data_IF_418199296695
#
_entry.id   IF_418199296695
#
_cell.length_a   1.000
_cell.length_b   1.000
_cell.length_c   1.000
_cell.angle_alpha   90.00
_cell.angle_beta   90.00
_cell.angle_gamma   90.00
#
_symmetry.space_group_name_H-M   'P 1'
#
loop_
_entity.id
_entity.type
_entity.pdbx_description
1 polymer ?
#
# COMPACT_ATOMS: atom_id res chain seq x y z
N UNK A 1 -45.05 34.16 9.96
CA UNK A 1 -44.77 33.69 8.93
C UNK A 1 -44.45 34.33 7.26
N UNK A 2 -42.94 33.82 6.91
CA UNK A 2 -42.59 34.52 5.65
C UNK A 2 -43.21 33.10 4.79
N UNK A 3 -44.15 32.65 4.11
CA UNK A 3 -44.47 31.49 3.32
C UNK A 3 -43.75 31.10 2.11
N UNK A 4 -42.99 31.97 1.43
CA UNK A 4 -42.12 32.17 0.29
C UNK A 4 -40.83 31.82 1.08
N UNK A 5 -40.36 31.76 2.03
CA UNK A 5 -38.83 31.71 2.75
C UNK A 5 -39.18 30.04 3.31
N UNK A 6 -40.24 29.70 3.60
CA UNK A 6 -40.72 27.96 4.20
C UNK A 6 -40.84 27.24 2.60
N UNK A 7 -41.19 27.70 2.03
CA UNK A 7 -41.24 26.96 0.22
C UNK A 7 -40.02 26.61 0.13
N UNK A 8 -39.15 28.11 -0.04
CA UNK A 8 -37.93 28.06 -1.03
C UNK A 8 -37.15 26.65 -0.05
N UNK A 9 -37.34 26.61 1.21
CA UNK A 9 -36.68 25.83 1.76
C UNK A 9 -36.96 24.15 1.92
N UNK A 10 -38.29 24.26 1.42
CA UNK A 10 -38.34 23.26 1.62
C UNK A 10 -38.59 22.35 0.02
N UNK A 11 -38.34 23.04 -1.26
CA UNK A 11 -37.81 22.98 -2.52
C UNK A 11 -36.57 22.51 -2.52
N UNK A 12 -35.63 23.32 -1.38
CA UNK A 12 -33.90 22.69 -1.61
C UNK A 12 -34.13 21.50 -1.19
N UNK A 13 -34.40 21.16 0.21
CA UNK A 13 -34.71 19.66 0.59
C UNK A 13 -35.13 19.02 -0.35
N UNK A 14 -36.10 18.73 -0.84
CA UNK A 14 -36.81 17.94 -1.93
C UNK A 14 -36.09 18.11 -3.15
N UNK A 15 -35.07 18.98 -3.59
CA UNK A 15 -34.45 18.38 -4.22
C UNK A 15 -33.03 17.57 -4.26
N UNK A 16 -32.26 18.35 -2.86
CA UNK A 16 -31.03 17.56 -2.68
C UNK A 16 -31.18 16.21 -2.50
N UNK A 17 -32.84 15.99 -1.42
CA UNK A 17 -32.79 14.88 -1.51
C UNK A 17 -33.07 13.56 -2.33
N UNK A 18 -34.39 14.71 -3.71
CA UNK A 18 -33.84 13.95 -4.94
C UNK A 18 -32.34 13.64 -5.37
N UNK A 19 -31.75 14.64 -5.97
CA UNK A 19 -30.27 14.47 -6.40
C UNK A 19 -29.29 13.28 -5.34
N UNK A 20 -29.51 12.97 -4.36
CA UNK A 20 -29.22 11.73 -3.28
C UNK A 20 -29.33 10.52 -3.51
N UNK A 21 -30.69 10.04 -3.61
CA UNK A 21 -31.64 9.35 -4.49
C UNK A 21 -30.77 9.10 -5.88
N UNK A 22 -30.81 10.20 -6.71
CA UNK A 22 -30.24 9.78 -8.03
C UNK A 22 -28.98 9.21 -7.92
N UNK A 23 -27.54 9.82 -6.73
CA UNK A 23 -26.30 9.13 -6.48
C UNK A 23 -26.51 8.03 -6.25
N UNK A 24 -27.47 7.58 -5.34
CA UNK A 24 -27.44 6.24 -5.06
C UNK A 24 -27.85 5.33 -6.04
N UNK A 25 -28.61 5.94 -7.08
CA UNK A 25 -29.15 4.77 -8.15
C UNK A 25 -27.96 4.66 -9.27
N UNK A 26 -27.47 5.60 -9.64
CA UNK A 26 -26.29 5.58 -10.14
C UNK A 26 -25.37 4.28 -9.87
N UNK A 27 -24.54 4.88 -8.83
CA UNK A 27 -23.04 4.75 -8.34
C UNK A 27 -23.69 2.27 -8.10
N UNK A 28 -24.97 2.46 -7.52
CA UNK A 28 -25.68 1.24 -7.62
C UNK A 28 -25.88 0.44 -8.84
N UNK A 29 -25.40 1.00 -9.89
CA UNK A 29 -25.75 0.31 -11.08
C UNK A 29 -24.06 0.08 -11.37
N UNK A 30 -23.44 0.05 -11.27
CA UNK A 30 -22.21 -0.63 -11.53
C UNK A 30 -21.51 -1.50 -11.12
N UNK A 31 -23.07 -2.48 -12.05
CA UNK A 31 -22.31 -4.28 -11.65
C UNK A 31 -21.29 -4.76 -13.19
N UNK A 32 -20.09 -4.10 -13.05
CA UNK A 32 -19.48 -4.65 -14.20
C UNK A 32 -19.22 -6.06 -14.82
N UNK A 33 -19.04 -6.61 -15.96
CA UNK A 33 -19.09 -7.77 -16.54
C UNK A 33 -17.57 -8.52 -16.14
N UNK A 34 -17.27 -9.38 -15.60
CA UNK A 34 -15.37 -9.86 -16.24
C UNK A 34 -15.09 -10.04 -17.63
N UNK A 35 -13.90 -8.99 -17.85
CA UNK A 35 -13.51 -9.41 -19.07
C UNK A 35 -13.18 -10.97 -19.42
N UNK A 36 -13.41 -10.92 -20.66
CA UNK A 36 -12.68 -12.58 -20.96
C UNK A 36 -11.79 -12.58 -21.53
N UNK A 37 -11.13 -13.45 -20.62
CA UNK A 37 -9.35 -13.28 -21.27
C UNK A 37 -9.53 -14.09 -22.62
N UNK A 38 -8.40 -13.45 -23.00
CA UNK A 38 -8.38 -14.17 -24.66
C UNK A 38 -6.98 -15.28 -23.94
N UNK A 39 -6.93 -16.31 -24.83
CA UNK A 39 -6.85 -18.27 -24.51
C UNK A 39 -5.68 -18.30 -24.74
N UNK A 40 -4.64 -17.31 -24.70
CA UNK A 40 -3.35 -17.28 -24.88
C UNK A 40 -2.49 -16.92 -23.81
N UNK A 41 -2.57 -16.36 -22.77
CA UNK A 41 -2.29 -16.06 -21.62
C UNK A 41 -2.21 -16.80 -20.57
N UNK A 42 -0.41 -17.68 -20.38
CA UNK A 42 -0.07 -18.19 -19.38
C UNK A 42 -1.50 -18.34 -18.18
N UNK A 43 -1.71 -19.06 -17.43
CA UNK A 43 -1.76 -19.48 -16.11
C UNK A 43 -1.93 -18.46 -15.00
N UNK A 44 -1.97 -16.73 -14.90
CA UNK A 44 -2.13 -16.25 -14.51
C UNK A 44 -2.40 -15.68 -13.20
N UNK A 45 -1.85 -16.69 -11.93
CA UNK A 45 -2.96 -15.90 -10.87
C UNK A 45 -2.37 -14.74 -9.90
N UNK A 46 -2.62 -13.83 -9.22
CA UNK A 46 -2.11 -13.29 -8.08
C UNK A 46 -2.36 -13.37 -7.17
N UNK A 47 -1.22 -13.44 -6.34
CA UNK A 47 -0.75 -13.27 -4.57
C UNK A 47 -1.06 -11.70 -4.13
N UNK A 48 -1.70 -11.82 -3.32
CA UNK A 48 -2.10 -10.66 -2.49
C UNK A 48 -1.60 -10.80 -1.17
N UNK A 49 -0.88 -9.46 -0.40
CA UNK A 49 -0.99 -9.66 1.15
C UNK A 49 -2.15 -8.49 1.58
N UNK A 50 -2.77 -9.04 2.22
CA UNK A 50 -3.51 -8.31 2.86
C UNK A 50 -3.29 -7.89 4.85
N UNK A 51 -3.69 -6.21 4.68
CA UNK A 51 -3.11 -5.75 6.15
C UNK A 51 -4.33 -5.76 6.82
N UNK A 52 -5.84 -5.61 6.32
CA UNK A 52 -6.87 -5.35 6.97
C UNK A 52 -7.87 -5.71 6.10
N UNK A 53 -9.23 -6.18 6.88
CA UNK A 53 -10.50 -5.81 6.06
C UNK A 53 -11.55 -4.85 6.81
N UNK A 54 -11.86 -4.64 6.51
CA UNK A 54 -13.26 -3.35 6.98
C UNK A 54 -11.76 -1.71 7.31
N UNK A 55 -11.05 -2.03 8.52
CA UNK A 55 -10.26 -0.42 9.35
C UNK A 55 -8.73 -1.51 9.60
N UNK A 56 -7.92 -0.42 9.38
CA UNK A 56 -6.73 -0.79 9.07
C UNK A 56 -6.19 -1.32 10.90
N UNK A 57 -7.14 -1.02 11.94
CA UNK A 57 -6.34 -1.96 12.73
C UNK A 57 -7.23 -2.95 13.43
N UNK A 58 -7.89 -3.74 11.99
CA UNK A 58 -8.76 -5.03 12.73
C UNK A 58 -7.94 -6.14 12.51
N UNK A 59 -6.88 -6.14 12.70
CA UNK A 59 -5.88 -7.14 12.87
C UNK A 59 -6.23 -8.87 12.23
N UNK A 60 -7.45 -8.73 11.14
CA UNK A 60 -7.66 -10.09 10.25
C UNK A 60 -7.16 -10.17 9.02
N UNK A 61 -6.00 -9.36 8.68
CA UNK A 61 -4.91 -9.67 7.33
C UNK A 61 -4.87 -11.01 6.96
N UNK A 62 -4.70 -11.10 6.24
CA UNK A 62 -4.21 -12.61 5.27
C UNK A 62 -3.63 -12.85 3.83
N UNK A 63 -2.98 -13.48 3.29
CA UNK A 63 -2.42 -14.29 2.07
C UNK A 63 -3.09 -14.66 1.04
N UNK A 64 -3.58 -14.31 -0.32
CA UNK A 64 -4.77 -15.06 -1.06
C UNK A 64 -4.16 -15.31 -2.58
N UNK A 65 -4.02 -15.92 -3.17
CA UNK A 65 -4.24 -16.37 -4.65
C UNK A 65 -5.65 -16.48 -4.85
N UNK A 66 -5.56 -15.33 -6.19
CA UNK A 66 -7.12 -14.81 -6.84
C UNK A 66 -6.61 -15.28 -8.54
N UNK A 67 -7.69 -15.95 -9.08
CA UNK A 67 -7.43 -16.20 -10.50
C UNK A 67 -7.44 -14.87 -10.98
N UNK A 68 -7.82 -14.68 -12.46
CA UNK A 68 -7.62 -13.82 -13.28
C UNK A 68 -9.49 -13.03 -13.56
N UNK A 69 -10.29 -14.39 -13.25
CA UNK A 69 -11.66 -14.14 -13.26
C UNK A 69 -12.39 -13.67 -11.40
N UNK A 70 -11.06 -13.34 -11.02
CA UNK A 70 -11.53 -12.35 -9.32
C UNK A 70 -11.59 -13.51 -8.30
N UNK A 71 -11.62 -15.28 -9.05
CA UNK A 71 -12.19 -16.15 -7.59
C UNK A 71 -10.87 -16.24 -6.79
N UNK A 72 -11.34 -16.68 -5.32
CA UNK A 72 -10.19 -16.78 -4.79
C UNK A 72 -9.72 -18.46 -4.97
N UNK A 73 -8.64 -19.24 -4.97
CA UNK A 73 -7.88 -19.63 -5.79
C UNK A 73 -7.14 -20.42 -4.04
N UNK A 74 -6.65 -19.63 -3.13
CA UNK A 74 -5.95 -19.77 -2.07
C UNK A 74 -5.91 -18.91 -1.12
N UNK A 75 -5.97 -19.41 0.26
CA UNK A 75 -5.94 -18.55 1.39
C UNK A 75 -5.41 -18.70 2.53
N UNK A 76 -4.56 -17.91 3.34
CA UNK A 76 -3.98 -18.56 4.57
C UNK A 76 -3.82 -17.41 5.55
N UNK A 77 -3.92 -17.63 6.82
CA UNK A 77 -4.16 -16.74 7.49
C UNK A 77 -4.08 -16.68 8.55
N UNK A 78 -3.76 -16.33 9.78
CA UNK A 78 -3.21 -16.22 11.29
C UNK A 78 -4.03 -15.26 12.73
N UNK A 79 -4.29 -15.79 13.21
CA UNK A 79 -5.74 -15.23 14.23
C UNK A 79 -4.92 -13.31 14.15
N UNK A 80 -5.83 -12.70 14.56
CA UNK A 80 -5.00 -11.07 15.15
C UNK A 80 -3.93 -10.68 14.10
N UNK A 81 -3.62 -11.15 12.79
CA UNK A 81 -2.93 -10.92 12.47
C UNK A 81 -2.88 -9.63 10.55
N UNK A 82 -1.68 -9.03 10.49
CA UNK A 82 -1.45 -8.22 9.39
C UNK A 82 -0.53 -8.56 8.51
N UNK A 83 -0.79 -8.80 7.44
CA UNK A 83 -0.03 -9.48 6.13
C UNK A 83 -0.03 -7.89 5.32
N UNK A 84 1.58 -7.74 5.28
CA UNK A 84 2.10 -6.91 4.29
C UNK A 84 2.69 -7.00 3.11
N UNK A 85 3.80 -8.26 3.50
CA UNK A 85 4.66 -8.45 1.83
C UNK A 85 3.93 -9.96 1.66
N UNK A 86 4.41 -10.26 0.52
CA UNK A 86 3.66 -11.58 0.17
C UNK A 86 4.61 -11.79 -1.34
N UNK A 87 5.63 -12.72 -1.32
CA UNK A 87 5.99 -14.13 -2.67
C UNK A 87 5.84 -14.86 -2.72
N UNK A 88 5.99 -15.20 -4.13
CA UNK A 88 6.00 -16.80 -3.93
C UNK A 88 7.72 -17.32 -4.68
N UNK A 89 8.32 -18.53 -3.90
CA UNK A 89 9.34 -18.69 -3.78
C UNK A 89 9.67 -19.81 -5.09
N UNK A 90 10.63 -19.84 -4.74
CA UNK A 90 11.10 -20.79 -6.43
C UNK A 90 10.79 -22.15 -6.30
N UNK A 91 10.60 -22.73 -5.28
CA UNK A 91 10.01 -23.96 -4.70
C UNK A 91 8.39 -24.28 -4.89
N UNK A 92 7.81 -23.17 -5.27
CA UNK A 92 6.35 -22.90 -5.34
C UNK A 92 5.63 -22.35 -3.84
N UNK A 93 6.44 -21.99 -2.84
CA UNK A 93 6.11 -22.05 -1.55
C UNK A 93 5.74 -20.34 -1.11
N UNK A 94 5.02 -20.19 -0.05
CA UNK A 94 4.73 -18.46 -0.20
C UNK A 94 5.67 -18.14 0.59
N UNK A 95 6.19 -17.24 0.49
CA UNK A 95 6.88 -16.10 1.95
C UNK A 95 6.22 -15.07 2.46
N UNK A 96 5.76 -14.80 3.15
CA UNK A 96 4.92 -13.47 4.29
C UNK A 96 5.40 -12.93 5.60
N UNK A 97 5.10 -11.57 5.61
CA UNK A 97 5.61 -10.80 6.21
C UNK A 97 3.96 -10.30 7.24
N UNK A 98 4.64 -10.72 8.68
CA UNK A 98 3.15 -11.33 9.17
C UNK A 98 3.45 -10.60 10.63
N UNK A 99 2.55 -9.99 10.99
CA UNK A 99 2.89 -8.91 12.27
C UNK A 99 1.25 -9.51 13.20
N UNK A 100 1.61 -10.32 14.07
CA UNK A 100 0.42 -10.80 15.06
C UNK A 100 0.55 -10.28 16.35
N UNK A 101 -1.11 -9.73 16.68
CA UNK A 101 -0.85 -8.33 17.75
C UNK A 101 -1.25 -9.78 18.57
N UNK A 102 -0.44 -9.62 20.31
CA UNK A 102 -0.35 -10.28 21.10
C UNK A 102 -1.20 -9.38 22.57
N UNK A 103 -1.85 -10.69 22.97
CA UNK A 103 -2.74 -9.64 24.39
C UNK A 103 -1.33 -9.87 25.31
N UNK A 104 -1.88 -8.63 25.96
CA UNK A 104 -0.52 -8.06 27.13
C UNK A 104 -0.07 -9.11 28.34
N UNK A 105 -1.05 -9.91 28.28
CA UNK A 105 -1.11 -10.81 29.37
C UNK A 105 -0.11 -12.11 28.62
N UNK A 106 0.34 -12.44 27.26
CA UNK A 106 0.50 -13.73 26.95
C UNK A 106 2.07 -12.78 26.19
N UNK A 107 2.59 -11.58 26.01
CA UNK A 107 3.34 -10.80 25.97
C UNK A 107 4.85 -11.57 26.63
N UNK A 108 6.28 -11.12 25.98
CA UNK A 108 7.06 -11.38 26.79
C UNK A 108 7.37 -10.38 28.07
N UNK A 109 7.78 -10.76 29.27
CA UNK A 109 8.11 -10.16 30.53
C UNK A 109 8.35 -8.57 29.77
N UNK A 110 9.70 -8.37 29.10
CA UNK A 110 9.92 -7.44 28.52
C UNK A 110 9.14 -6.43 28.44
N UNK A 111 7.72 -6.72 27.18
CA UNK A 111 7.08 -6.06 26.69
C UNK A 111 5.56 -5.93 27.35
N UNK A 112 5.38 -6.61 28.69
CA UNK A 112 4.71 -6.33 29.37
C UNK A 112 4.12 -5.00 29.78
N UNK A 113 3.38 -4.02 29.52
CA UNK A 113 3.18 -3.21 30.16
C UNK A 113 2.66 -2.85 31.11
N UNK A 114 2.50 -2.23 32.24
CA UNK A 114 1.76 -1.97 33.44
C UNK A 114 0.70 -1.21 33.43
N UNK A 115 1.08 -0.22 32.59
CA UNK A 115 0.22 1.35 32.98
C UNK A 115 0.42 1.69 30.83
N UNK A 116 0.82 1.00 30.02
CA UNK A 116 1.33 1.45 28.60
C UNK A 116 0.21 0.44 27.86
N UNK A 117 0.36 0.31 26.15
CA UNK A 117 -0.46 0.14 25.89
C UNK A 117 -0.81 -1.68 25.75
N UNK A 118 -1.81 -1.86 25.54
CA UNK A 118 -2.14 -3.19 25.91
C UNK A 118 -1.96 -4.67 25.56
N UNK A 119 -1.29 -4.32 24.33
CA UNK A 119 -0.81 -5.62 23.38
C UNK A 119 0.23 -5.30 22.74
N UNK A 120 1.49 -6.16 22.99
CA UNK A 120 2.74 -6.49 21.96
C UNK A 120 2.27 -6.99 20.41
N UNK A 121 3.22 -6.76 19.80
CA UNK A 121 3.37 -7.63 18.88
C UNK A 121 4.47 -8.64 18.93
N UNK A 122 3.97 -9.76 17.29
CA UNK A 122 4.97 -10.90 17.61
C UNK A 122 5.00 -10.56 15.69
N UNK A 123 6.18 -10.20 15.55
CA UNK A 123 6.57 -10.05 14.16
C UNK A 123 6.76 -11.54 13.24
N UNK A 124 6.88 -12.16 12.57
CA UNK A 124 7.06 -13.20 11.63
C UNK A 124 7.50 -12.87 10.40
N UNK A 125 8.67 -13.73 9.83
CA UNK A 125 8.44 -13.91 8.28
C UNK A 125 8.58 -15.30 8.28
N UNK A 126 7.17 -16.07 7.62
CA UNK A 126 7.26 -17.21 7.39
C UNK A 126 7.55 -18.18 5.74
N UNK A 127 7.80 -18.93 5.91
CA UNK A 127 7.81 -19.72 4.39
C UNK A 127 6.53 -20.67 4.52
N UNK A 128 5.12 -20.99 3.74
CA UNK A 128 4.46 -21.57 4.01
C UNK A 128 4.08 -22.74 2.76
N UNK A 129 3.82 -24.04 2.67
CA UNK A 129 3.79 -24.54 1.84
C UNK A 129 2.59 -24.05 1.09
N UNK A 130 2.56 -24.00 -0.17
CA UNK A 130 1.58 -23.83 -0.42
C UNK A 130 0.24 -25.07 -0.88
N UNK A 131 0.65 -26.30 -0.88
CA UNK A 131 -0.57 -27.44 -0.76
C UNK A 131 -0.96 -27.22 0.79
N UNK A 132 -0.59 -27.60 1.67
CA UNK A 132 -0.63 -28.50 2.92
C UNK A 132 -1.30 -26.83 4.06
N UNK A 133 -0.45 -25.66 3.23
CA UNK A 133 -0.52 -24.43 4.41
C UNK A 133 0.22 -24.46 5.42
N UNK A 134 1.07 -25.00 6.01
CA UNK A 134 2.00 -25.48 6.99
C UNK A 134 2.62 -24.13 6.82
N UNK A 135 3.17 -24.12 7.95
CA UNK A 135 4.64 -23.19 7.73
C UNK A 135 5.75 -24.08 7.97
N UNK A 136 6.31 -24.33 7.22
CA UNK A 136 7.62 -24.71 6.85
C UNK A 136 9.02 -24.56 7.63
N UNK A 137 9.14 -22.59 7.67
CA UNK A 137 10.27 -22.19 8.04
C UNK A 137 9.90 -20.99 8.68
N UNK A 138 10.38 -20.28 9.57
CA UNK A 138 10.05 -19.01 10.53
C UNK A 138 11.48 -18.37 11.29
N UNK A 139 11.35 -17.48 10.86
CA UNK A 139 11.86 -16.16 11.57
C UNK A 139 10.81 -15.60 12.32
N UNK A 140 10.83 -15.09 13.46
CA UNK A 140 10.33 -14.00 14.37
C UNK A 140 11.11 -13.47 15.64
N UNK A 141 10.67 -13.07 16.34
CA UNK A 141 10.87 -11.89 17.00
C UNK A 141 9.78 -10.69 17.80
N UNK A 142 9.44 -10.67 19.48
CA UNK A 142 8.74 -9.57 19.81
C UNK A 142 9.26 -8.33 19.73
N UNK A 143 8.07 -7.03 19.42
CA UNK A 143 7.94 -5.99 19.45
C UNK A 143 7.16 -5.35 20.21
N UNK A 144 7.15 -4.36 20.85
CA UNK A 144 6.45 -3.79 21.68
C UNK A 144 5.12 -3.61 21.91
N UNK A 145 4.82 -2.94 21.06
CA UNK A 145 3.07 -2.96 20.31
C UNK A 145 2.79 -2.68 18.67
N UNK A 146 1.88 -2.82 18.66
CA UNK A 146 1.20 -3.14 16.82
C UNK A 146 1.83 -2.14 16.17
N UNK A 147 1.18 -1.12 16.29
CA UNK A 147 1.11 -0.07 14.97
C UNK A 147 2.57 0.38 15.29
N UNK A 148 3.41 0.66 13.98
CA UNK A 148 4.56 1.30 13.91
C UNK A 148 5.68 0.14 14.73
N UNK A 149 5.27 -0.87 14.37
CA UNK A 149 6.33 -1.72 14.84
C UNK A 149 6.25 -3.20 14.13
N UNK A 150 5.55 -3.22 12.87
CA UNK A 150 5.00 -4.80 12.18
C UNK A 150 6.65 -4.95 11.38
N UNK A 151 6.52 -6.34 10.88
CA UNK A 151 7.90 -6.66 9.87
C UNK A 151 6.98 -6.16 9.00
N UNK A 152 7.70 -4.91 7.66
CA UNK A 152 7.49 -4.54 6.76
C UNK A 152 7.63 -5.37 5.26
N UNK A 153 8.50 -6.18 5.27
CA UNK A 153 9.11 -6.35 4.37
C UNK A 153 10.43 -7.52 4.30
N UNK A 154 10.00 -8.83 3.21
CA UNK A 154 10.98 -10.04 3.34
C UNK A 154 11.15 -10.56 2.00
N UNK A 155 12.29 -10.92 1.48
CA UNK A 155 13.00 -11.14 0.17
C UNK A 155 13.33 -12.44 0.25
N UNK A 156 13.27 -13.21 -0.13
CA UNK A 156 14.37 -14.24 -0.24
C UNK A 156 15.49 -14.35 -1.52
N UNK A 157 16.35 -14.10 -0.87
CA UNK A 157 17.67 -13.55 -1.80
C UNK A 157 17.66 -15.11 -2.79
N UNK A 158 18.99 -15.13 -3.90
CA UNK A 158 19.26 -15.86 -4.45
C UNK A 158 20.05 -17.18 -3.75
N UNK A 159 20.68 -16.74 -2.63
CA UNK A 159 22.33 -17.55 -2.41
C UNK A 159 20.86 -18.35 -0.84
N UNK A 160 19.75 -18.11 -0.47
CA UNK A 160 19.08 -18.77 0.36
C UNK A 160 18.66 -18.06 1.67
N UNK A 161 19.28 -17.26 1.79
CA UNK A 161 19.29 -16.25 2.64
C UNK A 161 18.07 -15.12 3.11
N UNK A 162 17.04 -14.87 3.57
CA UNK A 162 16.28 -13.93 3.68
C UNK A 162 16.55 -12.48 4.59
N UNK A 163 16.06 -11.18 3.59
CA UNK A 163 16.21 -9.80 3.77
C UNK A 163 15.47 -9.50 4.86
N UNK A 164 15.13 -8.89 5.56
CA UNK A 164 14.25 -8.28 6.08
C UNK A 164 14.12 -6.65 6.35
N UNK A 165 13.17 -5.82 6.61
CA UNK A 165 12.72 -4.95 6.75
C UNK A 165 12.31 -4.72 7.89
N UNK A 166 12.74 -4.59 8.90
CA UNK A 166 12.42 -4.51 10.95
C UNK A 166 11.82 -2.74 10.86
N UNK A 167 10.42 -2.49 10.88
CA UNK A 167 10.25 -1.07 11.15
C UNK A 167 10.49 -0.84 12.38
N UNK A 168 10.35 -1.48 13.37
CA UNK A 168 9.86 -1.16 14.93
C UNK A 168 11.34 -1.08 15.66
N UNK A 169 12.30 -1.44 14.85
CA UNK A 169 13.94 -1.80 15.02
C UNK A 169 14.44 -0.31 14.27
N UNK A 170 13.81 0.01 13.31
CA UNK A 170 14.58 0.69 12.04
C UNK A 170 15.45 0.55 11.77
N UNK A 171 15.75 -0.64 10.94
CA UNK A 171 16.71 -1.71 10.79
C UNK A 171 16.77 -2.61 9.63
N UNK A 172 17.85 -3.09 8.62
CA UNK A 172 17.17 -3.39 7.83
C UNK A 172 18.11 -4.91 8.00
N UNK A 173 18.00 -6.27 7.86
CA UNK A 173 19.13 -7.21 7.71
C UNK A 173 18.86 -8.51 7.60
N UNK A 174 19.83 -9.28 6.98
CA UNK A 174 19.44 -10.94 6.44
C UNK A 174 19.59 -11.81 7.29
N UNK A 175 18.87 -12.95 6.97
CA UNK A 175 19.06 -14.21 8.11
C UNK A 175 19.37 -15.12 7.02
N UNK A 176 20.11 -16.29 7.51
CA UNK A 176 19.95 -17.42 7.35
C UNK A 176 19.04 -18.48 7.44
N UNK A 177 18.73 -19.42 6.81
CA UNK A 177 17.78 -20.92 7.13
C UNK A 177 18.26 -20.98 8.52
N UNK A 178 19.30 -20.99 9.24
CA UNK A 178 19.18 -21.57 10.78
C UNK A 178 19.09 -20.10 11.95
N UNK A 179 18.67 -19.01 10.92
CA UNK A 179 18.03 -18.11 11.72
C UNK A 179 19.47 -16.80 12.64
N UNK A 180 20.50 -17.61 12.13
CA UNK A 180 21.43 -16.49 12.01
C UNK A 180 21.39 -15.09 11.13
N UNK A 181 21.80 -14.14 12.23
CA UNK A 181 22.02 -12.98 11.53
C UNK A 181 23.02 -12.95 10.65
N UNK A 182 23.62 -12.49 9.08
CA UNK A 182 24.52 -12.42 8.49
C UNK A 182 25.33 -11.03 8.23
N UNK A 183 23.88 -10.22 7.96
CA UNK A 183 24.46 -8.48 7.94
C UNK A 183 23.30 -8.12 8.29
N UNK A 184 23.53 -6.67 9.06
CA UNK A 184 22.52 -5.71 9.79
C UNK A 184 22.79 -4.48 9.71
N UNK A 185 21.77 -3.33 9.14
CA UNK A 185 22.33 -2.01 9.20
C UNK A 185 21.42 -1.75 9.99
N UNK A 186 21.45 -0.84 10.83
CA UNK A 186 20.49 0.11 10.95
C UNK A 186 21.02 1.91 10.93
N UNK A 187 19.37 2.25 11.29
CA UNK A 187 19.17 3.68 10.80
C UNK A 187 20.01 4.74 11.49
N UNK A 188 19.86 4.14 13.07
CA UNK A 188 20.33 5.23 13.87
C UNK A 188 22.00 5.18 13.65
N UNK A 189 22.54 4.30 13.12
CA UNK A 189 24.09 4.61 12.85
C UNK A 189 24.48 5.29 11.61
N UNK A 190 23.55 5.58 11.05
CA UNK A 190 23.49 6.28 9.19
C UNK A 190 22.74 7.03 9.00
N UNK A 191 21.60 7.28 9.62
CA UNK A 191 20.98 8.37 9.06
C UNK A 191 20.30 9.32 10.44
N UNK A 192 20.35 8.77 11.49
CA UNK A 192 19.67 9.52 12.65
C UNK A 192 20.31 10.90 12.64
N UNK A 193 19.91 11.72 13.65
CA UNK A 193 20.69 12.99 13.50
C UNK A 193 21.90 12.87 14.66
N UNK A 194 22.60 13.86 13.73
CA UNK A 194 24.05 14.36 14.45
C UNK A 194 24.90 13.02 13.65
N UNK A 195 24.58 12.42 12.60
CA UNK A 195 25.44 11.49 11.37
C UNK A 195 25.74 12.53 10.10
N UNK A 196 26.60 12.30 9.58
CA UNK A 196 27.05 12.71 8.37
C UNK A 196 25.72 12.78 6.90
N UNK A 197 24.98 11.66 7.20
CA UNK A 197 24.25 11.95 5.53
C UNK A 197 23.01 12.69 6.46
N UNK A 198 22.42 12.64 7.96
CA UNK A 198 21.57 13.31 8.49
C UNK A 198 21.87 15.46 8.33
N UNK A 199 22.92 15.74 8.48
CA UNK A 199 23.60 16.71 8.67
C UNK A 199 23.49 17.56 7.17
N UNK A 200 23.27 16.57 6.17
CA UNK A 200 23.88 16.65 4.56
C UNK A 200 22.53 17.21 3.63
N UNK A 201 21.53 16.18 4.51
CA UNK A 201 20.33 15.77 3.45
C UNK A 201 19.07 16.15 4.23
N UNK A 202 18.91 16.56 6.02
CA UNK A 202 18.16 17.27 6.28
C UNK A 202 17.78 18.80 6.45
N UNK A 203 17.22 19.14 6.18
CA UNK A 203 17.25 20.90 6.60
C UNK A 203 16.85 21.57 7.97
N UNK A 204 17.81 22.51 8.15
CA UNK A 204 18.14 22.85 9.61
C UNK A 204 16.86 22.98 10.36
N UNK A 205 15.88 23.98 9.69
CA UNK A 205 14.62 23.88 10.27
C UNK A 205 13.41 22.77 9.97
N UNK A 206 13.92 21.56 10.03
CA UNK A 206 13.17 20.75 9.98
C UNK A 206 13.60 19.87 10.72
N UNK A 207 14.90 19.65 11.06
CA UNK A 207 15.40 18.43 12.07
C UNK A 207 14.65 17.91 12.88
N UNK A 208 13.86 18.54 13.77
CA UNK A 208 12.90 17.77 15.14
C UNK A 208 11.73 17.31 14.20
N UNK A 209 11.61 17.40 12.97
CA UNK A 209 10.71 16.40 12.42
C UNK A 209 11.01 14.96 11.86
N UNK A 210 12.42 15.17 11.75
CA UNK A 210 13.10 13.84 10.91
C UNK A 210 13.59 12.95 12.35
N UNK A 211 13.83 13.53 13.44
CA UNK A 211 14.80 13.02 14.57
C UNK A 211 13.84 11.86 14.92
N UNK A 212 14.81 10.91 15.72
CA UNK A 212 14.73 9.73 16.89
C UNK A 212 13.64 10.37 17.75
N UNK A 213 12.80 10.35 18.52
CA UNK A 213 12.03 10.43 19.34
C UNK A 213 12.14 9.60 20.72
N UNK A 214 13.01 8.34 20.19
CA UNK A 214 13.36 7.15 21.32
C UNK A 214 13.77 5.91 20.73
N UNK A 215 13.81 4.79 21.63
CA UNK A 215 13.52 3.66 20.95
C UNK A 215 12.25 2.80 20.34
N UNK A 216 11.34 3.42 20.36
CA UNK A 216 10.16 2.84 19.99
C UNK A 216 9.04 3.98 19.33
N UNK A 217 10.34 5.26 18.11
CA UNK A 217 9.70 6.34 17.61
C UNK A 217 9.66 5.58 16.32
N UNK A 218 8.91 5.77 15.53
CA UNK A 218 8.65 5.94 13.90
C UNK A 218 8.95 6.86 13.16
N UNK A 219 10.46 7.32 13.29
CA UNK A 219 11.03 7.72 12.41
C UNK A 219 11.83 7.57 11.39
N UNK A 220 11.46 6.46 11.28
CA UNK A 220 12.20 5.96 9.52
C UNK A 220 11.32 5.57 8.95
N UNK A 221 10.28 4.83 9.37
CA UNK A 221 9.21 4.37 8.96
C UNK A 221 9.92 3.16 7.73
N UNK A 222 11.00 2.31 8.10
CA UNK A 222 11.53 1.59 6.98
C UNK A 222 10.40 0.31 6.99
N UNK A 223 10.10 -0.13 5.56
CA UNK A 223 8.96 -0.28 5.02
C UNK A 223 9.34 -1.43 4.17
N UNK A 224 10.44 -1.14 3.25
CA UNK A 224 10.92 -2.11 2.01
C UNK A 224 12.42 -2.51 1.64
N UNK A 225 12.68 -4.00 1.32
CA UNK A 225 14.01 -4.62 1.27
C UNK A 225 14.56 -4.74 -0.04
N UNK A 226 14.90 -4.47 -0.92
CA UNK A 226 14.83 -5.32 -2.02
C UNK A 226 16.84 -5.43 -2.26
N UNK A 227 17.32 -6.51 -3.20
CA UNK A 227 18.55 -6.62 -2.91
C UNK A 227 18.68 -6.49 -4.62
N UNK A 228 19.49 -5.74 -4.76
CA UNK A 228 19.92 -5.37 -6.83
C UNK A 228 20.97 -6.09 -6.87
N UNK A 229 20.99 -6.45 -8.03
CA UNK A 229 22.00 -7.34 -9.40
C UNK A 229 23.64 -7.07 -8.65
N UNK A 230 23.73 -6.14 -8.28
CA UNK A 230 25.59 -5.44 -7.92
C UNK A 230 25.77 -6.36 -6.36
N UNK A 231 24.91 -6.84 -5.48
CA UNK A 231 24.40 -7.33 -4.31
C UNK A 231 24.30 -6.36 -2.98
N UNK A 232 24.08 -4.91 -3.41
CA UNK A 232 23.89 -3.70 -2.44
C UNK A 232 22.05 -4.44 -2.06
N UNK A 233 21.92 -3.83 -1.19
CA UNK A 233 20.27 -3.50 -0.51
C UNK A 233 20.15 -1.89 -0.94
N UNK A 234 18.84 -2.04 -1.87
CA UNK A 234 17.72 -0.72 -1.64
C UNK A 234 16.88 -0.74 -0.51
N UNK A 235 16.60 0.20 0.25
CA UNK A 235 15.77 0.49 1.64
C UNK A 235 15.46 1.35 1.24
N UNK A 236 13.88 0.93 1.62
CA UNK A 236 12.78 2.69 1.76
C UNK A 236 12.84 3.13 3.19
N UNK A 237 13.07 4.31 3.13
CA UNK A 237 12.63 5.39 4.46
C UNK A 237 11.56 6.31 3.78
N UNK A 238 10.71 5.22 4.42
CA UNK A 238 9.23 6.07 3.63
C UNK A 238 9.29 7.88 4.74
N UNK A 239 9.39 7.54 5.95
CA UNK A 239 9.25 8.97 6.61
C UNK A 239 10.22 10.05 6.60
N UNK A 240 11.29 9.84 5.33
CA UNK A 240 12.45 10.76 4.68
C UNK A 240 11.89 11.32 3.29
N UNK A 241 11.14 10.51 2.81
CA UNK A 241 10.90 10.55 1.31
C UNK A 241 11.76 10.15 0.60
N UNK A 242 12.80 9.01 1.07
CA UNK A 242 13.97 8.65 0.54
C UNK A 242 14.03 7.15 0.24
N UNK A 243 15.08 7.03 -0.28
CA UNK A 243 15.47 5.48 -1.16
C UNK A 243 17.02 5.50 -1.25
N UNK A 244 17.29 4.36 -0.29
CA UNK A 244 19.02 4.66 -0.29
C UNK A 244 19.91 3.08 -0.85
N UNK A 245 20.43 3.31 -1.57
CA UNK A 245 21.15 2.22 -2.31
C UNK A 245 22.48 1.74 -0.83
N UNK A 246 22.66 0.91 -0.69
CA UNK A 246 23.03 0.03 0.99
C UNK A 246 24.00 -0.54 0.45
N UNK A 247 25.37 -0.85 0.78
CA UNK A 247 26.18 -1.64 0.36
C UNK A 247 26.38 -2.85 1.89
N UNK A 248 26.88 -3.78 1.29
CA UNK A 248 26.89 -5.12 2.21
C UNK A 248 28.16 -4.54 3.52
N UNK A 249 28.84 -3.72 3.28
CA UNK A 249 29.97 -3.08 4.25
C UNK A 249 29.01 -2.01 5.22
N UNK A 250 27.82 -1.91 5.33
CA UNK A 250 27.17 -0.75 5.75
C UNK A 250 26.88 0.75 4.63
N UNK A 251 27.78 1.07 3.96
CA UNK A 251 27.66 2.03 3.63
C UNK A 251 26.93 2.58 2.62
N UNK A 252 26.24 3.91 2.59
CA UNK A 252 25.05 4.74 1.69
C UNK A 252 25.52 5.03 0.88
N UNK A 253 26.03 4.60 -0.80
CA UNK A 253 26.44 4.89 -1.93
C UNK A 253 25.62 5.95 -2.84
N UNK A 254 23.78 5.57 -2.68
CA UNK A 254 23.46 6.11 -3.03
C UNK A 254 22.29 6.61 -2.49
N UNK A 255 21.60 7.89 -2.60
CA UNK A 255 20.17 8.70 -2.14
C UNK A 255 19.21 9.12 -3.40
N UNK A 256 18.26 8.32 -3.44
CA UNK A 256 16.93 8.94 -3.91
C UNK A 256 15.83 9.66 -3.40
N UNK A 257 15.58 10.81 -3.93
CA UNK A 257 14.61 11.69 -3.23
C UNK A 257 15.39 12.26 -2.34
N UNK A 258 14.62 13.74 -1.55
CA UNK A 258 15.45 14.32 -0.83
C UNK A 258 14.09 14.80 0.70
N UNK A 259 14.32 14.18 2.02
CA UNK A 259 13.68 15.19 3.02
C UNK A 259 12.99 16.56 2.68
N UNK A 260 11.80 16.53 2.96
CA UNK A 260 10.70 17.34 2.60
C UNK A 260 10.63 17.79 0.92
N UNK A 261 10.84 17.19 0.40
CA UNK A 261 10.67 17.24 -1.48
C UNK A 261 9.86 16.51 -1.90
N UNK A 262 8.41 16.72 -1.24
CA UNK A 262 7.14 15.82 -1.50
C UNK A 262 6.70 16.04 -3.51
N UNK A 263 7.65 16.64 -3.86
CA UNK A 263 7.49 16.69 -5.70
C UNK A 263 8.23 15.35 -6.56
N UNK A 264 9.20 15.18 -5.91
CA UNK A 264 9.48 13.48 -6.02
C UNK A 264 8.77 12.59 -5.43
N UNK A 265 8.72 12.21 -4.34
CA UNK A 265 8.25 11.35 -3.73
C UNK A 265 7.88 11.88 -2.40
N UNK A 266 6.49 11.21 -1.47
CA UNK A 266 5.64 11.45 -0.53
C UNK A 266 5.30 10.30 0.42
N UNK A 267 6.26 9.63 0.81
CA UNK A 267 5.58 8.27 2.24
C UNK A 267 5.55 7.22 1.08
N UNK A 268 6.87 6.73 0.22
CA UNK A 268 6.61 6.13 -0.61
C UNK A 268 7.16 4.36 -0.08
N UNK A 269 6.46 3.39 -1.06
CA UNK A 269 6.68 2.45 -1.26
C UNK A 269 7.02 1.29 -2.41
N UNK A 270 7.54 0.27 -1.78
CA UNK A 270 8.19 -0.74 -3.01
C UNK A 270 8.77 -0.06 -4.30
N UNK A 271 9.97 0.74 -4.02
CA UNK A 271 11.32 1.19 -5.09
C UNK A 271 11.56 0.45 -5.96
N UNK A 272 10.52 -0.69 -6.97
CA UNK A 272 11.70 -1.91 -7.48
C UNK A 272 12.49 -0.91 -9.00
N UNK A 273 13.71 -1.39 -8.59
CA UNK A 273 14.86 -0.58 -9.55
C UNK A 273 14.96 -1.82 -10.61
N UNK A 274 14.71 -1.05 -12.19
CA UNK A 274 14.81 -1.86 -13.10
C UNK A 274 15.66 -1.66 -14.16
N UNK A 275 16.92 -2.91 -13.65
CA UNK A 275 17.98 -2.94 -13.58
C UNK A 275 18.60 -2.69 -15.12
N UNK A 276 17.80 -2.80 -16.49
CA UNK A 276 17.99 -2.87 -17.67
C UNK A 276 18.35 -1.64 -18.07
N UNK A 277 16.78 -0.82 -17.54
CA UNK A 277 16.89 0.70 -18.01
C UNK A 277 17.59 1.80 -17.14
N UNK A 278 18.19 1.50 -15.89
CA UNK A 278 18.79 2.25 -14.83
C UNK A 278 17.08 3.23 -14.10
N UNK A 279 16.09 2.69 -13.86
CA UNK A 279 15.33 3.61 -13.62
C UNK A 279 14.69 2.94 -12.53
N UNK A 280 13.78 3.75 -11.77
CA UNK A 280 12.99 3.05 -10.38
C UNK A 280 11.84 3.33 -10.52
N UNK A 281 10.54 2.56 -10.56
CA UNK A 281 9.34 2.48 -10.01
C UNK A 281 9.44 2.38 -8.57
N UNK A 282 8.41 3.35 -8.73
CA UNK A 282 7.83 3.56 -7.06
C UNK A 282 6.75 3.84 -7.06
N UNK A 283 5.90 2.93 -5.95
CA UNK A 283 4.39 3.42 -5.25
C UNK A 283 4.43 4.81 -4.10
N UNK A 284 4.65 6.01 -4.58
CA UNK A 284 3.88 7.61 -4.47
C UNK A 284 2.67 7.51 -3.56
N UNK A 285 2.80 6.78 -2.40
CA UNK A 285 1.54 6.54 -1.46
C UNK A 285 0.63 7.99 -1.36
N UNK A 286 1.35 8.79 -0.59
CA UNK A 286 0.44 10.10 0.20
C UNK A 286 0.11 10.93 -1.61
N UNK A 287 0.96 10.81 -2.57
CA UNK A 287 0.50 11.84 -3.64
C UNK A 287 0.24 10.77 -4.44
N UNK A 288 -1.07 9.75 -4.23
CA UNK A 288 -1.99 8.75 -4.72
C UNK A 288 -1.30 8.50 -6.46
N UNK A 289 -0.24 8.19 -6.24
CA UNK A 289 0.21 7.95 -8.17
C UNK A 289 1.75 6.83 -7.66
N UNK A 290 1.54 6.47 -8.96
CA UNK A 290 2.80 5.61 -9.14
C UNK A 290 3.43 6.73 -10.11
N UNK A 291 5.40 6.37 -9.43
CA UNK A 291 5.97 6.83 -10.19
C UNK A 291 7.38 6.50 -10.73
N UNK A 292 7.62 6.37 -11.97
CA UNK A 292 9.01 6.37 -12.32
C UNK A 292 9.85 6.92 -12.42
N UNK A 293 10.92 6.90 -11.86
CA UNK A 293 12.19 7.97 -11.50
C UNK A 293 13.38 7.45 -12.88
N UNK A 294 14.16 8.50 -13.45
CA UNK A 294 15.42 8.21 -13.66
C UNK A 294 16.53 8.22 -12.66
N UNK A 295 16.99 7.45 -12.65
CA UNK A 295 18.02 7.28 -11.50
C UNK A 295 19.17 8.14 -11.39
N UNK A 296 19.34 9.03 -12.40
CA UNK A 296 20.59 9.50 -12.61
C UNK A 296 20.15 11.50 -12.34
N UNK A 297 19.06 11.59 -13.18
CA UNK A 297 18.44 12.90 -13.02
C UNK A 297 17.37 13.61 -12.10
N UNK A 298 16.49 11.80 -11.44
CA UNK A 298 15.26 11.74 -10.74
C UNK A 298 14.03 12.68 -11.58
N UNK A 299 13.89 12.91 -12.51
CA UNK A 299 13.13 13.17 -13.40
C UNK A 299 12.28 12.21 -13.82
N UNK A 300 10.92 12.58 -13.04
CA UNK A 300 9.73 11.27 -13.43
C UNK A 300 9.73 11.58 -14.71
N UNK A 301 9.85 10.06 -15.00
CA UNK A 301 9.40 9.49 -17.09
C UNK A 301 8.11 8.76 -17.01
N UNK A 302 7.44 8.44 -16.16
CA UNK A 302 6.36 7.91 -16.02
C UNK A 302 5.33 7.65 -14.74
N UNK A 303 4.29 8.63 -14.98
CA UNK A 303 3.54 8.57 -13.72
C UNK A 303 2.28 8.04 -14.32
N UNK A 304 1.33 7.41 -13.00
CA UNK A 304 0.18 7.30 -13.06
C UNK A 304 -1.14 7.15 -11.84
N UNK A 305 -1.80 8.18 -12.30
CA UNK A 305 -2.84 8.89 -10.83
C UNK A 305 -4.49 8.45 -10.69
N UNK A 306 -4.33 8.03 -12.10
CA UNK A 306 -6.08 7.61 -12.73
C UNK A 306 -6.05 6.63 -13.24
N UNK A 307 -7.52 6.06 -13.29
CA UNK A 307 -7.98 5.19 -14.47
C UNK A 307 -8.44 6.47 -15.62
N UNK A 308 -8.10 5.99 -16.95
CA UNK A 308 -7.98 6.82 -18.39
C UNK A 308 -9.86 5.88 -18.47
N UNK A 309 -10.29 7.33 -19.11
CA UNK A 309 -12.32 7.15 -19.22
C UNK A 309 -12.22 6.11 -20.09
N UNK A 310 -11.94 5.42 -20.89
CA UNK A 310 -11.56 4.56 -21.91
C UNK A 310 -11.38 3.39 -21.61
N UNK A 311 -11.55 2.87 -19.96
CA UNK A 311 -10.71 1.54 -19.28
C UNK A 311 -13.07 1.63 -18.84
N UNK A 312 -13.25 0.17 -19.34
CA UNK A 312 -14.32 -0.50 -18.62
C UNK A 312 -13.85 -0.85 -17.19
N UNK A 313 -13.35 -0.45 -16.26
CA UNK A 313 -13.71 -0.73 -14.64
C UNK A 313 -13.73 0.43 -13.84
N UNK A 314 -13.75 0.36 -12.91
CA UNK A 314 -14.11 1.73 -11.46
C UNK A 314 -12.78 2.61 -12.31
N UNK A 315 -13.30 3.90 -12.53
CA UNK A 315 -12.77 5.04 -13.05
C UNK A 315 -12.08 6.06 -12.16
N UNK A 316 -12.59 5.82 -10.82
CA UNK A 316 -11.58 6.24 -9.49
C UNK A 316 -10.40 6.20 -9.72
N UNK A 317 -9.82 7.77 -9.28
CA UNK A 317 -8.54 8.49 -9.30
C UNK A 317 -7.62 7.05 -8.18
N UNK A 318 -6.44 6.59 -8.12
CA UNK A 318 -5.72 5.90 -7.59
C UNK A 318 -5.73 6.59 -6.20
N UNK A 319 -5.13 5.64 -4.88
CA UNK A 319 -5.58 5.98 -3.71
C UNK A 319 -4.76 5.28 -2.85
N UNK A 320 -3.73 5.74 -1.91
CA UNK A 320 -2.24 5.49 -1.11
C UNK A 320 -2.30 3.80 -1.84
N UNK A 321 -1.21 3.91 -3.48
CA UNK A 321 -1.22 2.61 -3.62
C UNK A 321 0.38 2.39 -3.03
N UNK A 322 0.31 1.18 -2.86
CA UNK A 322 1.60 0.02 -1.70
C UNK A 322 2.53 -0.35 -3.00
N UNK A 323 2.49 -0.80 -3.72
CA UNK A 323 3.22 -1.74 -4.36
C UNK A 323 3.00 -1.25 -5.99
N UNK A 324 4.03 -1.44 -6.91
CA UNK A 324 3.43 -1.23 -8.04
C UNK A 324 4.64 -2.26 -9.02
N UNK A 325 4.41 -3.19 -9.37
CA UNK A 325 5.43 -3.94 -10.33
C UNK A 325 5.27 -4.16 -11.53
N UNK A 326 6.43 -3.50 -12.85
CA UNK A 326 6.77 -4.18 -13.69
C UNK A 326 6.87 -5.32 -14.36
N UNK A 327 5.53 -5.69 -14.82
CA UNK A 327 5.81 -6.91 -15.44
C UNK A 327 6.44 -7.55 -16.80
N UNK A 328 6.67 -8.54 -17.42
CA UNK A 328 7.53 -8.84 -18.44
C UNK A 328 6.57 -8.53 -19.86
N UNK A 329 5.69 -8.68 -19.42
CA UNK A 329 4.75 -8.14 -20.86
C UNK A 329 5.27 -6.28 -21.08
N UNK A 330 5.26 -5.69 -20.04
CA UNK A 330 5.56 -4.22 -20.08
C UNK A 330 3.97 -3.60 -19.22
N UNK A 331 3.15 -4.17 -18.85
CA UNK A 331 2.32 -4.00 -17.71
C UNK A 331 3.01 -3.79 -16.56
N UNK A 332 2.39 -2.88 -15.59
CA UNK A 332 2.56 -2.47 -14.71
C UNK A 332 1.06 -3.19 -13.84
N UNK A 333 1.45 -3.95 -12.77
CA UNK A 333 0.71 -4.37 -11.74
C UNK A 333 0.45 -3.67 -10.29
N UNK A 334 -0.37 -2.59 -9.80
CA UNK A 334 -0.45 -2.08 -8.94
C UNK A 334 -1.61 -2.24 -8.07
N UNK A 335 -0.91 -2.43 -6.54
CA UNK A 335 -1.95 -2.17 -5.88
C UNK A 335 -2.85 -0.46 -5.29
N UNK A 336 -4.07 0.06 -5.52
CA UNK A 336 -4.70 0.96 -4.60
C UNK A 336 -5.17 0.25 -3.81
N UNK A 337 -5.12 0.71 -2.40
CA UNK A 337 -5.05 0.06 -1.41
C UNK A 337 -6.67 0.48 -0.53
N UNK A 338 -6.40 1.40 -0.49
CA UNK A 338 -7.72 2.40 -0.29
C UNK A 338 -8.85 2.79 -1.31
N UNK A 339 -8.89 1.60 -2.22
CA UNK A 339 -10.06 1.13 -3.56
C UNK A 339 -10.10 -0.02 -3.39
N UNK A 340 -9.44 -0.81 -2.68
CA UNK A 340 -9.47 -2.64 -2.58
C UNK A 340 -8.93 -2.62 -3.65
N UNK A 341 -8.43 -2.42 -4.47
CA UNK A 341 -8.37 -2.91 -5.74
C UNK A 341 -7.14 -3.10 -6.06
N UNK A 342 -6.57 -4.22 -7.29
CA UNK A 342 -5.23 -3.97 -7.75
C UNK A 342 -5.62 -3.76 -9.55
N UNK A 343 -4.92 -3.30 -10.10
CA UNK A 343 -5.28 -2.67 -11.09
C UNK A 343 -3.99 -3.42 -12.49
N UNK A 344 -4.04 -4.13 -13.45
CA UNK A 344 -2.52 -4.68 -14.09
C UNK A 344 -3.04 -3.35 -15.44
N UNK A 345 -1.95 -2.45 -15.91
CA UNK A 345 -2.28 -0.98 -16.42
C UNK A 345 -0.91 -1.39 -17.68
N UNK A 346 -1.70 -1.35 -18.83
CA UNK A 346 -0.54 -1.86 -19.76
C UNK A 346 -0.51 -0.22 -20.37
N UNK A 347 0.65 -0.49 -21.48
CA UNK A 347 1.95 0.44 -21.90
C UNK A 347 0.98 2.09 -21.98
N UNK A 348 -0.15 1.68 -22.56
CA UNK A 348 -0.88 2.89 -23.42
C UNK A 348 -1.78 3.47 -22.23
N UNK A 349 -1.68 2.89 -20.89
CA UNK A 349 -2.32 3.32 -19.45
C UNK A 349 -3.54 2.83 -19.54
N UNK A 350 -4.08 2.15 -20.73
CA UNK A 350 -5.45 1.16 -20.33
C UNK A 350 -5.51 0.29 -19.07
N UNK A 351 -6.72 -0.04 -18.63
CA UNK A 351 -6.27 -1.12 -17.87
C UNK A 351 -6.93 -2.85 -18.25
N UNK A 352 -5.75 -3.53 -18.32
CA UNK A 352 -5.70 -4.82 -18.67
C UNK A 352 -6.49 -6.02 -18.16
N UNK A 353 -6.51 -5.83 -16.83
CA UNK A 353 -7.02 -6.54 -15.70
C UNK A 353 -7.30 -5.70 -14.37
N UNK A 354 -8.48 -6.14 -13.97
CA UNK A 354 -8.57 -5.56 -12.40
C UNK A 354 -9.43 -6.70 -11.23
N UNK A 355 -8.47 -7.00 -9.98
CA UNK A 355 -9.64 -7.16 -8.85
C UNK A 355 -9.82 -6.04 -8.42
N UNK A 356 -11.19 -6.14 -7.53
CA UNK A 356 -11.88 -5.80 -6.51
C UNK A 356 -12.13 -6.15 -5.11
N UNK A 357 -11.75 -6.41 -4.21
CA UNK A 357 -11.96 -7.06 -3.46
C UNK A 357 -13.64 -7.21 -2.87
N UNK A 358 -13.92 -6.22 -2.99
CA UNK A 358 -15.55 -5.67 -2.32
C UNK A 358 -16.39 -6.09 -3.69
N UNK A 359 -16.00 -6.48 -5.04
CA UNK A 359 -16.94 -6.64 -5.79
C UNK A 359 -16.96 -8.33 -6.05
N UNK A 360 -15.81 -8.59 -5.87
CA UNK A 360 -15.12 -10.11 -5.96
C UNK A 360 -15.59 -11.19 -4.60
N UNK A 361 -15.49 -10.36 -3.70
CA UNK A 361 -14.69 -11.47 -2.77
C UNK A 361 -15.65 -11.16 -1.16
N UNK A 362 -16.49 -9.74 -1.90
CA UNK A 362 -17.69 -9.05 -0.34
C UNK A 362 -17.26 -8.41 0.69
N UNK A 363 -15.81 -8.21 0.75
CA UNK A 363 -14.72 -7.91 1.63
C UNK A 363 -14.09 -6.71 1.25
N UNK A 364 -13.64 -5.77 1.83
CA UNK A 364 -13.35 -4.15 2.17
C UNK A 364 -11.65 -4.45 2.08
N UNK A 365 -11.29 -4.98 1.68
CA UNK A 365 -9.29 -5.87 1.79
C UNK A 365 -9.03 -4.82 1.35
N UNK A 366 -7.51 -4.21 2.42
CA UNK A 366 -6.65 -3.09 2.10
C UNK A 366 -5.69 -3.83 1.76
N UNK A 367 -5.50 -4.90 0.60
CA UNK A 367 -4.82 -4.90 -0.25
C UNK A 367 -3.70 -4.02 -0.57
N UNK A 368 -2.53 -4.42 0.38
CA UNK A 368 -0.97 -3.89 0.38
C UNK A 368 0.05 -4.71 -0.62
N UNK A 369 0.06 -5.73 -1.07
CA UNK A 369 1.07 -6.01 -1.98
C UNK A 369 0.28 -6.88 -2.95
N UNK A 370 0.40 -6.94 -4.00
CA UNK A 370 -0.06 -8.13 -5.05
C UNK A 370 1.36 -8.12 -6.11
N UNK A 371 1.14 -9.69 -6.36
CA UNK A 371 2.28 -9.94 -7.25
C UNK A 371 1.83 -11.16 -8.44
N UNK A 372 2.65 -11.01 -9.37
CA UNK A 372 1.91 -12.26 -10.29
C UNK A 372 2.64 -13.21 -10.29
N UNK A 373 1.94 -14.37 -10.03
CA UNK A 373 2.52 -16.01 -9.87
C UNK A 373 1.90 -16.81 -10.69
N UNK A 374 3.03 -17.83 -10.84
CA UNK A 374 2.68 -19.17 -11.50
C UNK A 374 2.56 -20.20 -11.06
N UNK A 375 1.38 -21.66 -10.56
CA UNK A 375 0.99 -22.48 -9.83
C UNK A 375 1.68 -23.31 -10.62
N UNK A 376 1.34 -23.25 -11.85
CA UNK A 376 1.71 -25.10 -12.91
C UNK A 376 2.63 -23.96 -13.75
N UNK A 377 3.50 -23.24 -14.27
CA UNK A 377 3.92 -22.50 -14.78
C UNK A 377 5.38 -22.54 -14.52
N UNK A 378 6.55 -22.29 -15.08
CA UNK A 378 7.99 -22.30 -14.61
C UNK A 378 7.86 -20.70 -13.75
N UNK A 379 8.82 -20.87 -12.83
CA UNK A 379 8.77 -19.38 -11.32
C UNK A 379 8.74 -18.18 -12.34
N UNK A 380 7.94 -16.99 -12.16
CA UNK A 380 8.21 -15.63 -12.29
C UNK A 380 8.54 -15.37 -11.15
N UNK A 381 9.64 -14.35 -10.93
CA UNK A 381 10.25 -13.66 -9.65
C UNK A 381 9.28 -12.13 -9.29
N UNK A 382 9.13 -12.04 -8.41
CA UNK A 382 8.31 -10.75 -7.76
C UNK A 382 8.80 -9.37 -8.53
N UNK A 383 10.39 -9.37 -8.61
CA UNK A 383 10.72 -8.41 -9.33
C UNK A 383 11.26 -9.18 -10.69
N UNK A 384 11.04 -9.21 -11.73
CA UNK A 384 11.54 -9.94 -12.91
C UNK A 384 12.44 -8.97 -13.40
N UNK A 385 14.13 -9.62 -13.57
CA UNK A 385 15.00 -8.64 -14.50
C UNK A 385 14.82 -8.65 -15.95
N UNK A 386 15.00 -7.59 -16.51
CA UNK A 386 14.89 -7.25 -17.94
C UNK A 386 13.81 -6.48 -19.16
N UNK A 387 12.60 -6.04 -17.58
CA UNK A 387 11.11 -5.51 -17.65
C UNK A 387 11.69 -4.05 -18.60
N UNK A 388 10.83 -4.14 -19.47
CA UNK A 388 11.18 -2.32 -19.99
C UNK A 388 9.99 -1.29 -19.25
N UNK A 389 11.47 -0.35 -19.53
CA UNK A 389 10.95 1.15 -18.70
C UNK A 389 9.46 1.85 -19.07
N UNK A 390 9.23 2.53 -18.87
CA UNK A 390 8.35 4.14 -18.73
C UNK A 390 8.39 4.53 -19.93
N UNK A 391 10.05 4.28 -20.28
CA UNK A 391 10.11 5.21 -21.57
C UNK A 391 9.24 4.78 -22.94
N UNK A 392 8.43 5.98 -23.06
CA UNK A 392 7.38 6.26 -24.09
C UNK A 392 5.91 5.32 -23.68
N UNK A 393 5.51 5.39 -22.49
CA UNK A 393 4.15 5.05 -21.32
C UNK A 393 3.61 6.33 -21.64
N UNK A 394 2.23 5.58 -21.67
CA UNK A 394 1.74 6.83 -21.29
C UNK A 394 1.18 6.96 -20.05
N UNK A 395 1.81 8.29 -19.71
CA UNK A 395 1.32 8.96 -18.20
C UNK A 395 0.01 9.62 -17.83
N UNK A 396 -0.67 9.01 -17.25
CA UNK A 396 -1.87 9.28 -16.94
C UNK A 396 -2.45 10.15 -15.75
N UNK A 397 -2.20 11.85 -15.94
CA UNK A 397 -2.45 13.09 -14.33
C UNK A 397 -4.03 13.07 -14.27
N UNK A 398 -3.90 13.55 -13.41
CA UNK A 398 -4.91 14.56 -12.76
C UNK A 398 -4.95 15.68 -12.34
N UNK A 399 -5.91 16.74 -12.24
CA UNK A 399 -5.93 17.92 -11.52
C UNK A 399 -5.39 17.68 -10.17
N UNK A 400 -5.03 18.93 -9.57
CA UNK A 400 -4.69 19.21 -8.24
C UNK A 400 -5.84 19.30 -7.50
N UNK A 401 -7.00 19.01 -7.76
CA UNK A 401 -8.73 19.30 -6.66
C UNK A 401 -8.82 17.78 -6.74
N UNK A 402 -8.26 17.02 -7.95
CA UNK A 402 -8.95 15.53 -8.20
C UNK A 402 -8.18 14.63 -6.86
N UNK A 403 -7.01 14.76 -6.43
CA UNK A 403 -6.44 14.25 -5.27
C UNK A 403 -7.31 14.52 -3.85
N UNK A 404 -7.33 15.69 -3.37
CA UNK A 404 -7.84 16.36 -2.54
C UNK A 404 -9.49 15.26 -2.55
N UNK A 405 -9.81 15.86 -3.43
CA UNK A 405 -11.57 14.61 -3.36
C UNK A 405 -11.37 13.17 -3.03
N UNK A 406 -10.15 12.22 -3.81
CA UNK A 406 -10.19 11.11 -3.92
C UNK A 406 -9.34 10.86 -2.02
N UNK A 407 -8.54 11.62 -1.79
CA UNK A 407 -8.47 11.52 -0.41
C UNK A 407 -9.71 11.59 0.61
N UNK A 408 -10.85 12.39 0.46
CA UNK A 408 -11.76 12.57 1.33
C UNK A 408 -12.91 11.68 0.66
N UNK A 409 -12.75 11.04 -0.23
CA UNK A 409 -13.66 9.66 -0.72
C UNK A 409 -13.23 8.56 -0.09
N UNK A 410 -12.12 8.30 0.06
CA UNK A 410 -11.79 6.84 0.76
C UNK A 410 -12.31 7.25 2.22
N UNK A 411 -11.43 8.00 3.33
CA UNK A 411 -11.93 8.38 4.61
C UNK A 411 -13.52 7.75 4.79
N UNK A 412 -13.87 8.68 3.79
CA UNK A 412 -15.69 8.37 4.33
C UNK A 412 -15.98 7.05 3.56
N UNK A 413 -15.65 6.19 2.97
CA UNK A 413 -16.01 4.94 2.51
C UNK A 413 -15.75 3.88 3.31
N UNK A 414 -14.58 4.30 4.36
CA UNK A 414 -14.73 3.61 5.37
C UNK A 414 -15.89 3.08 6.55
N UNK A 415 -16.49 4.71 6.57
CA UNK A 415 -17.62 4.42 7.89
C UNK A 415 -19.15 4.70 6.78
N UNK A 416 -18.82 4.88 5.50
CA UNK A 416 -19.97 5.89 5.02
C UNK A 416 -20.40 4.28 4.10
N UNK A 417 -21.93 4.09 3.73
CA UNK A 417 -22.27 3.32 2.64
C UNK A 417 -21.14 3.61 1.38
N UNK A 418 -20.88 2.39 0.04
CA UNK A 418 -20.30 2.91 -0.86
C UNK A 418 -20.53 4.07 -2.00
N UNK A 419 -22.14 4.39 -1.73
CA UNK A 419 -22.66 4.88 -2.47
C UNK A 419 -22.83 6.53 -2.19
N UNK A 420 -22.20 7.54 -0.83
CA UNK A 420 -21.80 8.41 -0.16
C UNK A 420 -20.44 8.59 -0.21
N UNK A 421 -20.28 9.28 -1.37
CA UNK A 421 -19.10 9.92 -1.56
C UNK A 421 -19.01 11.49 -0.84
N UNK A 422 -18.13 12.28 -0.96
CA UNK A 422 -18.05 13.69 -0.11
C UNK A 422 -18.77 14.85 -0.88
N UNK A 423 -19.31 14.48 -1.84
CA UNK A 423 -20.36 15.49 -2.58
C UNK A 423 -21.69 15.01 -1.75
N UNK A 424 -21.88 13.75 -1.62
CA UNK A 424 -23.71 13.05 -1.07
C UNK A 424 -23.66 13.50 0.60
N UNK A 425 -22.08 13.46 0.80
CA UNK A 425 -22.20 13.78 2.34
C UNK A 425 -22.44 15.58 2.30
N UNK A 426 -21.83 16.45 1.82
CA UNK A 426 -22.48 17.47 1.66
C UNK A 426 -23.75 18.14 1.24
N UNK A 427 -24.07 17.19 0.36
CA UNK A 427 -25.25 17.32 -0.15
C UNK A 427 -26.71 17.34 1.26
N UNK A 428 -25.72 15.95 2.00
CA UNK A 428 -26.85 15.43 2.99
C UNK A 428 -26.79 16.48 4.00
N UNK A 429 -25.33 17.14 4.62
CA UNK A 429 -25.12 18.33 5.82
C UNK A 429 -25.70 19.97 5.41
N UNK A 430 -26.21 19.92 3.84
CA UNK A 430 -26.85 21.41 3.24
C UNK A 430 -28.81 20.76 3.74
N UNK A 431 -28.99 19.55 3.35
CA UNK A 431 -30.52 19.25 4.27
C UNK A 431 -30.30 19.48 5.29
N UNK A 432 -29.72 18.81 6.38
CA UNK A 432 -29.51 18.84 7.57
C UNK A 432 -30.40 20.12 7.89
N UNK A 433 -29.54 21.18 7.51
CA UNK A 433 -29.60 22.34 7.97
C UNK A 433 -30.72 23.40 7.27
N UNK A 434 -30.76 23.12 6.02
CA UNK A 434 -31.96 23.32 5.52
C UNK A 434 -33.68 22.87 6.13
N UNK A 435 -33.64 21.93 6.61
CA UNK A 435 -34.82 21.28 7.21
C UNK A 435 -34.47 22.03 9.10
N UNK A 436 -33.50 21.93 9.60
CA UNK A 436 -33.13 22.41 10.92
C UNK A 436 -34.37 24.17 10.41
N UNK A 437 -33.46 24.85 9.72
CA UNK A 437 -33.82 26.46 9.41
C UNK A 437 -35.61 26.59 9.17
N UNK A 438 -35.96 25.43 8.34
CA UNK A 438 -37.39 25.25 8.03
C UNK A 438 -38.14 24.76 9.26
N UNK A 439 -37.93 24.02 10.11
CA UNK A 439 -38.14 23.48 11.45
C UNK A 439 -38.47 25.09 12.57
N UNK A 440 -37.21 25.81 12.79
CA UNK A 440 -37.17 26.83 13.34
C UNK A 440 -38.16 27.75 12.73
N UNK A 441 -38.28 28.39 11.44
CA UNK A 441 -39.77 29.08 10.83
C UNK A 441 -40.99 28.65 11.13
N UNK A 442 -41.17 27.07 11.02
CA UNK A 442 -42.49 26.58 11.80
C UNK A 442 -43.07 26.33 12.79
N UNK A 443 -41.66 26.85 13.91
CA UNK A 443 -41.85 26.85 15.34
C UNK A 443 -42.01 28.33 15.85
N UNK A 444 -41.27 29.25 14.74
CA UNK A 444 -41.55 30.81 15.31
C UNK A 444 -42.94 30.96 15.15
N UNK A 445 -43.85 30.59 14.24
CA UNK A 445 -45.34 31.28 13.79
C UNK A 445 -46.29 31.19 14.63
#
# INVERSE_FOLDING_TARGET
MNAARALALAVVVLLASSLLVGLATDRASSEQPTPEGDATTPSNYTLIGVQAVGWFGNDNGYAAVVAQNGSLVWRWSVPNARVFDTEQLQNGNILASVAVVVPNAECPERYQERDGPANCVHNRVVEIDYDTKDVVWEYDWYDAFPNHHEVHDADRLPNGETAIADMGNDRAFTVNEAGEITWEWNASDHIARGTPWFEQHVPDDKADEFASDGPESDWTHLNDIDQLSNGNFLLSVRNYDVVLEVTRENEIVETYGEPDDHAIMSEQHNPNVLAGPGTMLVADSENDRIVELDRETEEIIWQYERVPASSDVDRRSLQWPRDADRLPGGNTLITDSRRYRVLEVRPDGSVAWSFNSQTALGEKAIIYEADRIRLNDGYLPEEPGGVRSGDGLQSQTEGPLAGAYATADSWLAFVLPAWMGPLSVLIALGDALAALLLARELRGG
#
